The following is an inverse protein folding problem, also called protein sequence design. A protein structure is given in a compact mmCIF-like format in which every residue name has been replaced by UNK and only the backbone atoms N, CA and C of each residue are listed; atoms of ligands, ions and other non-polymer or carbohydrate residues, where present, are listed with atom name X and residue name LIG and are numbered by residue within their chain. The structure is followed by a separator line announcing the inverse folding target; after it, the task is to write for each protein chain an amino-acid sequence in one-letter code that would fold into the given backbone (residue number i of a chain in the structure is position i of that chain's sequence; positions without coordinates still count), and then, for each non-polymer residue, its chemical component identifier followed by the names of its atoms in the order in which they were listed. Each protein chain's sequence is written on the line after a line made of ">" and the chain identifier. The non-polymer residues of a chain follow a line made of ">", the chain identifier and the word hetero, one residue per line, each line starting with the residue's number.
data_IF_804472784652
#
_entry.id   IF_804472784652
#
_cell.length_a   1.000
_cell.length_b   1.000
_cell.length_c   1.000
_cell.angle_alpha   90.00
_cell.angle_beta   90.00
_cell.angle_gamma   90.00
#
_symmetry.space_group_name_H-M   'P 1'
#
loop_
_entity.id
_entity.type
_entity.pdbx_description
1 polymer ?
#
# COMPACT_ATOMS: atom_id res chain seq x y z
N UNK A 1 -2.11 4.96 -23.21
CA UNK A 1 -1.43 4.87 -21.70
C UNK A 1 -0.66 3.17 -21.89
N UNK A 2 -0.47 3.35 -20.86
CA UNK A 2 1.40 2.02 -20.48
C UNK A 2 1.00 1.99 -18.90
N UNK A 3 1.56 1.14 -18.66
CA UNK A 3 1.30 0.41 -16.92
C UNK A 3 2.13 -0.64 -16.94
N UNK A 4 2.58 -0.36 -15.10
CA UNK A 4 2.77 -2.25 -14.46
C UNK A 4 2.19 -2.06 -13.94
N UNK A 5 1.94 -3.77 -13.25
CA UNK A 5 0.72 -4.28 -12.25
C UNK A 5 1.78 -5.05 -11.63
N UNK A 6 1.33 -4.98 -10.08
CA UNK A 6 2.35 -6.20 -9.22
C UNK A 6 1.06 -6.58 -8.48
N UNK A 7 1.41 -7.97 -7.84
CA UNK A 7 0.39 -8.38 -7.78
C UNK A 7 0.96 -9.87 -7.25
N UNK A 8 1.15 -10.30 -5.03
CA UNK A 8 1.66 -11.28 -5.00
C UNK A 8 1.10 -12.84 -5.23
N UNK A 9 -0.24 -12.45 -5.76
CA UNK A 9 -1.40 -13.67 -6.14
C UNK A 9 -1.36 -12.72 -7.21
N UNK A 10 -0.99 -12.73 -8.59
CA UNK A 10 -0.78 -12.40 -9.83
C UNK A 10 -2.05 -13.26 -10.44
N UNK A 11 -3.04 -12.71 -11.42
CA UNK A 11 -3.80 -13.81 -12.39
C UNK A 11 -2.99 -14.72 -12.53
N UNK A 12 -3.52 -16.17 -13.12
CA UNK A 12 -3.20 -17.12 -14.11
C UNK A 12 -1.11 -17.46 -13.54
N UNK A 13 -0.95 -17.10 -12.34
CA UNK A 13 0.76 -17.69 -11.80
C UNK A 13 0.29 -18.37 -10.74
N UNK A 14 0.77 -19.47 -10.87
CA UNK A 14 1.11 -20.36 -9.77
C UNK A 14 2.51 -20.60 -9.52
N UNK A 15 2.69 -21.01 -8.02
CA UNK A 15 3.56 -21.25 -7.30
C UNK A 15 4.80 -20.39 -7.21
N UNK A 16 4.63 -19.10 -7.69
CA UNK A 16 5.07 -17.70 -6.84
C UNK A 16 5.42 -17.48 -5.50
N UNK A 17 6.90 -17.33 -5.21
CA UNK A 17 6.78 -17.29 -3.32
C UNK A 17 7.84 -16.31 -3.15
N UNK A 18 6.62 -14.70 -2.77
CA UNK A 18 7.35 -13.59 -2.59
C UNK A 18 6.85 -13.34 -1.21
N UNK A 19 7.48 -12.77 -0.58
CA UNK A 19 7.30 -11.98 0.89
C UNK A 19 6.44 -10.57 0.86
N UNK A 20 6.54 -9.96 -0.28
CA UNK A 20 5.93 -8.67 -0.46
C UNK A 20 4.37 -8.73 -0.30
N UNK A 21 3.53 -8.98 0.57
CA UNK A 21 1.82 -8.39 0.08
C UNK A 21 1.53 -7.32 -0.60
N UNK A 22 2.02 -5.95 -1.24
CA UNK A 22 1.97 -4.83 -2.13
C UNK A 22 1.00 -5.71 -3.39
N UNK A 23 0.33 -5.12 -3.70
CA UNK A 23 -0.82 -5.24 -4.93
C UNK A 23 -1.31 -3.78 -5.72
N UNK A 24 -1.01 -3.50 -6.62
CA UNK A 24 -1.52 -2.33 -7.47
C UNK A 24 -0.65 -2.26 -8.54
N UNK A 25 -1.51 -1.32 -9.01
CA UNK A 25 -1.17 -0.83 -10.68
C UNK A 25 -0.24 0.41 -10.39
N UNK A 26 0.36 0.84 -11.85
CA UNK A 26 0.65 2.43 -12.21
C UNK A 26 0.56 2.56 -13.64
N UNK A 27 -0.31 3.80 -13.80
CA UNK A 27 -0.58 3.51 -15.16
C UNK A 27 -0.21 5.30 -15.40
N UNK A 28 0.44 5.45 -16.63
CA UNK A 28 0.87 6.18 -17.27
C UNK A 28 0.65 7.01 -18.31
N UNK A 29 0.21 8.10 -18.80
CA UNK A 29 -0.25 8.97 -20.07
C UNK A 29 0.79 8.96 -21.00
N UNK A 30 1.06 7.86 -21.99
CA UNK A 30 2.42 8.32 -22.75
C UNK A 30 1.87 9.11 -23.77
N UNK A 31 0.77 10.28 -23.92
CA UNK A 31 0.38 11.00 -24.61
C UNK A 31 1.30 12.36 -24.30
N UNK A 32 1.92 12.61 -25.77
CA UNK A 32 2.92 13.49 -25.71
C UNK A 32 2.11 15.07 -24.79
N UNK A 33 2.80 15.91 -24.32
CA UNK A 33 2.43 16.76 -23.48
C UNK A 33 1.54 16.46 -22.48
N UNK A 34 1.33 15.29 -22.25
CA UNK A 34 0.11 15.16 -21.03
C UNK A 34 1.10 14.68 -19.82
N UNK A 35 0.72 15.30 -18.31
CA UNK A 35 1.66 15.05 -17.43
C UNK A 35 0.40 14.42 -16.07
N UNK A 36 -0.04 13.06 -16.64
CA UNK A 36 -0.86 12.46 -16.04
C UNK A 36 -0.37 10.90 -15.74
N UNK A 37 -1.05 10.70 -14.13
CA UNK A 37 -0.49 9.00 -14.04
C UNK A 37 -1.28 8.66 -12.98
N UNK A 38 -1.86 7.46 -12.72
CA UNK A 38 -2.63 6.84 -11.94
C UNK A 38 -1.97 5.71 -10.89
N UNK A 39 -2.39 5.75 -9.89
CA UNK A 39 -1.62 4.71 -8.89
C UNK A 39 -2.57 4.09 -8.09
N UNK A 40 -2.98 2.64 -8.28
CA UNK A 40 -4.15 1.87 -7.41
C UNK A 40 -2.94 1.19 -6.43
N UNK A 41 -3.47 1.16 -5.38
CA UNK A 41 -3.48 0.14 -4.42
C UNK A 41 -4.32 -0.38 -3.95
N UNK A 42 -4.58 -1.72 -3.99
CA UNK A 42 -5.51 -2.70 -3.76
C UNK A 42 -5.45 -4.03 -2.69
N UNK A 43 -6.50 -4.88 -2.28
CA UNK A 43 -6.21 -6.40 -1.74
C UNK A 43 -5.80 -7.05 -2.09
N UNK A 44 -7.09 -6.84 -3.18
CA UNK A 44 -7.48 -8.21 -4.22
C UNK A 44 -6.75 -9.11 -5.13
N UNK A 45 -6.36 -10.65 -4.82
CA UNK A 45 -6.17 -11.61 -5.76
C UNK A 45 -6.36 -11.60 -6.91
N UNK A 46 -5.78 -11.99 -7.91
CA UNK A 46 -6.19 -12.17 -9.39
C UNK A 46 -6.37 -10.90 -9.78
N UNK A 47 -5.79 -10.03 -9.48
CA UNK A 47 -6.45 -8.61 -10.02
C UNK A 47 -5.22 -7.94 -10.49
N UNK A 48 -5.44 -6.79 -11.17
CA UNK A 48 -6.17 -6.71 -12.53
C UNK A 48 -5.45 -8.10 -13.74
N UNK A 49 -6.48 -8.12 -14.36
CA UNK A 49 -5.86 -9.02 -15.72
C UNK A 49 -5.50 -8.40 -16.34
N UNK A 50 -4.16 -7.99 -17.41
CA UNK A 50 -3.75 -7.30 -17.88
C UNK A 50 -4.50 -7.16 -19.41
N UNK A 51 -4.58 -6.18 -20.18
CA UNK A 51 -5.51 -6.26 -21.21
C UNK A 51 -6.41 -6.99 -21.96
N UNK A 52 -7.09 -7.18 -20.89
CA UNK A 52 -8.26 -7.40 -20.65
C UNK A 52 -9.55 -6.27 -19.92
N UNK A 53 -10.90 -7.08 -20.39
CA UNK A 53 -11.73 -5.88 -19.74
C UNK A 53 -12.01 -6.21 -18.58
N UNK A 54 -12.25 -4.99 -17.56
CA UNK A 54 -11.95 -5.27 -15.82
C UNK A 54 -12.96 -5.90 -15.55
N UNK A 55 -12.54 -7.28 -14.93
CA UNK A 55 -13.66 -8.34 -13.86
C UNK A 55 -13.25 -8.13 -12.68
N UNK A 56 -14.03 -8.51 -11.13
CA UNK A 56 -13.65 -8.58 -10.23
C UNK A 56 -13.79 -9.49 -10.29
N UNK A 57 -12.51 -10.01 -9.85
CA UNK A 57 -12.25 -12.04 -9.32
C UNK A 57 -13.68 -12.59 -8.72
N UNK A 58 -14.78 -13.66 -9.22
CA UNK A 58 -15.14 -14.41 -9.00
C UNK A 58 -15.17 -14.85 -7.25
N UNK A 59 -14.03 -15.06 -7.13
CA UNK A 59 -13.44 -15.90 -5.93
C UNK A 59 -13.99 -14.84 -4.53
N UNK A 60 -13.53 -13.44 -4.87
CA UNK A 60 -13.27 -12.68 -3.91
C UNK A 60 -14.52 -11.87 -3.65
N UNK A 61 -15.98 -12.14 -4.17
CA UNK A 61 -17.29 -11.41 -3.44
C UNK A 61 -17.38 -11.60 -2.29
N UNK A 62 -17.19 -12.90 -1.20
CA UNK A 62 -17.25 -13.18 0.09
C UNK A 62 -16.39 -11.92 0.80
N UNK A 63 -15.56 -11.58 0.06
CA UNK A 63 -14.23 -10.69 1.22
C UNK A 63 -14.53 -9.37 1.15
N UNK A 64 -14.20 -8.66 2.32
CA UNK A 64 -14.05 -6.88 2.34
C UNK A 64 -12.43 -6.87 1.62
N UNK A 65 -12.81 -6.04 0.74
CA UNK A 65 -11.48 -5.39 -0.07
C UNK A 65 -11.36 -3.73 0.10
N UNK A 66 -10.23 -3.33 0.00
CA UNK A 66 -10.10 -2.14 -0.46
C UNK A 66 -9.35 -1.95 -1.61
N UNK A 67 -9.48 -0.51 -2.49
CA UNK A 67 -9.29 -0.26 -3.73
C UNK A 67 -8.99 1.10 -3.51
N UNK A 68 -7.88 1.49 -3.34
CA UNK A 68 -7.61 3.16 -3.49
C UNK A 68 -7.08 3.28 -5.19
N UNK A 69 -7.64 4.63 -6.09
CA UNK A 69 -6.90 4.96 -7.23
C UNK A 69 -6.49 6.50 -6.73
N UNK A 70 -5.34 6.84 -7.15
CA UNK A 70 -4.80 8.07 -6.99
C UNK A 70 -4.30 9.06 -8.65
N UNK A 71 -5.15 9.87 -8.63
CA UNK A 71 -4.66 10.78 -10.24
C UNK A 71 -3.93 11.57 -9.56
N UNK A 72 -2.40 11.34 -10.06
CA UNK A 72 -0.85 11.83 -10.02
C UNK A 72 -0.47 12.76 -10.97
N UNK A 73 0.85 13.16 -11.10
CA UNK A 73 1.39 13.81 -12.18
C UNK A 73 2.53 13.09 -12.22
N UNK A 74 3.26 12.69 -13.22
CA UNK A 74 4.03 11.78 -13.42
C UNK A 74 5.48 12.28 -12.83
N UNK A 75 5.55 12.82 -12.10
CA UNK A 75 6.94 13.48 -11.24
C UNK A 75 6.56 13.02 -9.82
N UNK A 76 5.03 12.23 -9.72
CA UNK A 76 4.97 11.36 -8.75
C UNK A 76 5.63 10.23 -8.61
N UNK A 77 5.80 9.78 -9.73
CA UNK A 77 5.68 8.30 -9.95
C UNK A 77 7.34 7.99 -9.51
N UNK A 78 8.28 8.32 -9.73
CA UNK A 78 9.56 8.12 -9.09
C UNK A 78 9.55 7.41 -7.07
N UNK A 79 8.80 8.98 -6.82
CA UNK A 79 8.60 8.52 -5.38
C UNK A 79 8.13 7.60 -5.01
N UNK A 80 6.70 6.74 -5.46
CA UNK A 80 6.34 5.70 -5.66
C UNK A 80 7.24 4.43 -5.75
N UNK A 81 7.71 4.26 -7.16
CA UNK A 81 8.73 3.97 -7.57
C UNK A 81 9.86 3.60 -6.07
N UNK A 82 10.42 4.11 -5.53
CA UNK A 82 11.42 4.38 -4.79
C UNK A 82 10.68 3.61 -3.03
N UNK A 83 9.47 4.24 -2.91
CA UNK A 83 8.81 3.12 -1.65
C UNK A 83 8.30 1.46 -2.41
N UNK A 84 8.13 1.42 -3.85
CA UNK A 84 7.70 0.12 -3.62
C UNK A 84 9.38 -0.61 -3.92
N UNK A 85 10.11 -0.53 -4.53
CA UNK A 85 11.51 -0.82 -4.03
C UNK A 85 11.65 -1.33 -2.95
N UNK A 86 11.49 -0.87 -1.97
CA UNK A 86 11.52 -1.54 -0.61
C UNK A 86 10.98 -2.78 -0.11
N UNK A 87 9.94 -2.47 -0.91
CA UNK A 87 8.72 -4.07 -1.10
C UNK A 87 8.98 -4.85 -1.32
N UNK A 88 9.77 -4.77 -2.68
CA UNK A 88 10.30 -6.18 -3.72
C UNK A 88 8.99 -6.44 -4.24
N UNK A 89 8.02 -6.02 -4.63
CA UNK A 89 6.82 -6.76 -5.06
C UNK A 89 7.15 -7.53 -6.02
N UNK A 90 6.24 -8.31 -6.57
CA UNK A 90 6.31 -8.88 -7.50
C UNK A 90 5.38 -8.42 -8.84
N UNK A 91 6.38 -8.47 -9.93
CA UNK A 91 5.63 -7.38 -11.34
C UNK A 91 5.61 -8.17 -11.93
N UNK A 92 4.28 -8.74 -12.57
CA UNK A 92 3.98 -9.90 -13.67
C UNK A 92 3.64 -9.10 -14.87
N UNK A 93 3.50 -7.40 -14.78
CA UNK A 93 2.77 -7.34 -15.71
C UNK A 93 3.42 -6.05 -16.22
N UNK A 94 4.30 -5.20 -17.25
CA UNK A 94 5.01 -4.11 -17.88
C UNK A 94 4.80 -3.92 -19.05
N UNK A 95 4.26 -2.80 -19.08
CA UNK A 95 4.49 -2.33 -20.82
C UNK A 95 4.88 -0.78 -21.12
N UNK A 96 5.60 -0.36 -19.53
CA UNK A 96 5.99 1.11 -19.63
C UNK A 96 7.21 1.52 -20.24
N UNK A 97 7.08 2.55 -21.47
CA UNK A 97 8.25 2.40 -22.24
C UNK A 97 9.63 3.00 -21.86
N UNK A 98 11.28 2.25 -22.25
CA UNK A 98 12.15 2.58 -22.16
C UNK A 98 12.38 4.23 -21.81
N UNK A 99 12.39 5.10 -22.66
CA UNK A 99 11.99 6.53 -22.28
C UNK A 99 11.56 6.89 -21.05
N UNK A 100 10.64 6.19 -20.50
CA UNK A 100 10.33 6.57 -19.22
C UNK A 100 10.80 5.80 -17.92
N UNK A 101 11.29 4.41 -18.12
CA UNK A 101 12.31 3.46 -17.17
C UNK A 101 13.19 4.15 -17.30
N UNK A 102 14.15 4.91 -18.08
CA UNK A 102 15.40 5.63 -18.26
C UNK A 102 16.04 6.99 -17.42
N UNK A 103 14.16 7.51 -17.47
CA UNK A 103 14.39 9.00 -16.77
C UNK A 103 13.82 8.83 -15.12
N UNK A 104 13.66 7.66 -15.03
CA UNK A 104 13.09 7.08 -13.39
C UNK A 104 13.97 5.73 -12.80
N UNK A 105 15.49 6.29 -11.69
CA UNK A 105 16.19 5.36 -11.50
C UNK A 105 15.29 4.42 -10.40
N UNK A 106 14.76 4.62 -9.53
CA UNK A 106 14.11 3.51 -8.85
C UNK A 106 13.10 3.08 -9.54
N UNK A 107 12.12 3.67 -10.51
CA UNK A 107 11.77 3.05 -11.44
C UNK A 107 11.80 1.52 -12.14
N UNK A 108 12.90 1.92 -12.31
CA UNK A 108 14.19 0.63 -13.41
C UNK A 108 14.25 -0.11 -12.49
N UNK A 109 14.97 0.33 -11.49
CA UNK A 109 15.12 -0.87 -10.39
C UNK A 109 13.99 -2.12 -10.02
N UNK A 110 13.02 -1.48 -9.75
CA UNK A 110 11.95 -1.90 -9.30
C UNK A 110 11.19 -2.82 -10.76
N UNK A 111 11.35 -2.39 -11.62
CA UNK A 111 10.90 -3.15 -13.20
C UNK A 111 12.04 -4.42 -13.26
N UNK A 112 13.22 -4.07 -12.97
CA UNK A 112 13.99 -5.03 -13.28
C UNK A 112 14.03 -5.74 -12.01
N UNK A 113 13.17 -5.80 -10.83
CA UNK A 113 13.52 -7.02 -9.89
C UNK A 113 14.43 -6.91 -9.09
N UNK A 114 15.07 -5.76 -8.92
CA UNK A 114 15.97 -5.05 -7.90
C UNK A 114 15.25 -4.86 -6.20
N UNK A 115 16.96 -5.11 -5.40
CA UNK A 115 15.96 -4.96 -3.86
C UNK A 115 16.50 -3.63 -3.22
N UNK A 116 15.85 -3.46 -2.19
CA UNK A 116 16.76 -2.62 -1.45
C UNK A 116 18.02 -3.32 -0.51
N UNK A 117 18.88 -2.93 -0.84
CA UNK A 117 20.50 -3.93 -0.28
C UNK A 117 21.11 -2.95 0.27
N UNK A 118 21.16 -1.10 0.54
CA UNK A 118 21.57 -0.51 0.85
C UNK A 118 20.76 -0.11 2.13
N UNK A 119 21.04 0.80 2.88
CA UNK A 119 20.67 1.42 4.26
C UNK A 119 20.00 2.85 3.85
N UNK A 120 19.22 3.70 4.58
CA UNK A 120 17.88 3.05 4.91
C UNK A 120 17.21 2.04 4.70
N UNK A 121 16.78 0.94 5.57
CA UNK A 121 16.20 -0.12 5.32
C UNK A 121 14.51 0.49 5.45
N UNK A 122 14.20 1.67 5.23
CA UNK A 122 12.86 2.11 5.78
C UNK A 122 12.78 3.40 4.81
N UNK A 123 11.64 4.03 4.22
CA UNK A 123 11.71 5.25 3.65
C UNK A 123 10.45 5.67 3.68
N UNK A 124 10.37 7.19 4.02
CA UNK A 124 9.38 7.50 3.90
C UNK A 124 9.13 8.67 2.58
N UNK A 125 8.09 8.69 1.75
CA UNK A 125 7.97 9.44 0.67
C UNK A 125 6.77 10.53 0.74
N UNK A 126 6.44 11.18 0.23
CA UNK A 126 5.44 12.00 -0.02
C UNK A 126 5.28 12.21 -0.73
N UNK A 127 4.13 12.52 -1.38
CA UNK A 127 3.10 12.51 -3.21
C UNK A 127 2.40 13.22 -2.85
N UNK A 128 1.65 14.13 -3.49
CA UNK A 128 0.51 14.49 -4.11
C UNK A 128 -0.43 14.29 -4.95
N UNK A 129 -1.98 14.77 -5.17
CA UNK A 129 -2.59 14.45 -6.24
C UNK A 129 -2.65 15.37 -6.98
N UNK A 130 -3.20 15.00 -7.81
CA UNK A 130 -3.60 16.37 -8.93
C UNK A 130 -4.94 17.15 -9.00
N UNK A 131 -5.81 16.70 -7.76
CA UNK A 131 -6.93 17.09 -7.10
C UNK A 131 -6.58 18.48 -7.04
N UNK A 132 -7.65 19.27 -7.18
CA UNK A 132 -8.13 20.66 -6.85
C UNK A 132 -8.91 20.89 -5.44
N UNK A 133 -8.61 21.35 -4.26
CA UNK A 133 -6.99 21.20 -3.54
C UNK A 133 -6.55 20.19 -3.60
N UNK A 134 -4.92 19.74 -3.79
CA UNK A 134 -4.09 18.63 -3.88
C UNK A 134 -4.22 18.39 -2.62
N UNK A 135 -4.51 16.63 -2.77
CA UNK A 135 -4.80 15.69 -1.12
C UNK A 135 -2.72 15.54 -1.29
N UNK A 136 -2.32 15.29 -0.12
CA UNK A 136 -0.83 15.01 0.66
C UNK A 136 -1.34 13.34 0.44
N UNK A 137 -0.36 12.68 0.49
CA UNK A 137 0.03 11.26 0.61
C UNK A 137 1.11 11.13 1.19
N UNK A 138 1.24 10.21 2.19
CA UNK A 138 2.71 9.89 2.32
C UNK A 138 2.66 7.98 2.59
N UNK A 139 3.79 7.85 2.05
CA UNK A 139 3.95 6.42 1.62
C UNK A 139 5.36 5.74 2.40
N UNK A 140 4.46 5.23 3.26
CA UNK A 140 5.92 4.25 4.20
C UNK A 140 6.12 3.07 3.91
N UNK A 141 7.48 3.27 3.73
CA UNK A 141 7.77 1.65 3.78
C UNK A 141 9.04 0.86 4.11
N UNK A 142 9.20 -0.34 4.42
CA UNK A 142 10.44 -1.16 5.06
C UNK A 142 10.83 -2.08 3.77
N UNK A 143 11.79 -2.91 4.21
CA UNK A 143 12.39 -3.85 3.40
C UNK A 143 12.83 -4.89 4.71
N UNK A 144 12.67 -6.20 4.52
CA UNK A 144 12.65 -7.44 5.23
C UNK A 144 14.06 -6.80 6.21
N UNK A 145 14.82 -6.59 5.67
CA UNK A 145 16.28 -6.06 6.80
C UNK A 145 15.98 -5.16 7.66
N UNK A 146 14.89 -4.17 7.68
CA UNK A 146 14.63 -3.39 8.76
C UNK A 146 14.73 -3.68 9.53
N UNK A 147 14.11 -5.29 10.49
CA UNK A 147 13.20 -6.10 10.99
C UNK A 147 12.48 -4.89 12.28
N UNK A 148 11.96 -3.53 11.60
CA UNK A 148 11.03 -3.16 12.55
C UNK A 148 9.34 -3.73 11.88
N UNK A 149 8.59 -3.47 12.78
CA UNK A 149 6.89 -3.82 12.59
C UNK A 149 6.54 -2.03 11.78
N UNK A 150 5.88 -2.52 11.26
CA UNK A 150 5.84 -1.61 10.20
C UNK A 150 4.65 0.12 10.64
N UNK A 151 3.79 -0.85 11.93
CA UNK A 151 2.98 0.11 12.78
C UNK A 151 3.37 1.18 13.40
N UNK A 152 4.03 0.96 14.79
CA UNK A 152 4.71 1.06 15.76
C UNK A 152 5.92 1.92 15.41
N UNK A 153 6.78 0.94 15.05
CA UNK A 153 8.35 1.40 14.93
C UNK A 153 8.21 2.53 13.68
N UNK A 154 7.66 2.71 12.53
CA UNK A 154 7.37 3.59 11.70
C UNK A 154 6.29 4.22 11.40
N UNK A 155 5.03 3.95 11.30
CA UNK A 155 4.15 4.94 11.24
C UNK A 155 3.43 5.73 12.44
N UNK A 156 3.30 4.98 13.46
CA UNK A 156 3.12 5.45 14.66
C UNK A 156 3.93 6.57 15.25
N UNK A 157 5.32 6.09 15.00
CA UNK A 157 6.64 7.20 15.46
C UNK A 157 6.90 8.09 14.57
N UNK A 158 6.05 8.17 13.32
CA UNK A 158 5.90 9.71 12.05
C UNK A 158 4.63 10.41 12.68
N UNK A 159 3.70 9.57 12.65
CA UNK A 159 2.67 10.13 13.00
C UNK A 159 2.57 11.21 14.27
N UNK A 160 3.02 10.78 15.61
CA UNK A 160 3.18 11.05 17.14
C UNK A 160 1.85 11.17 17.48
N UNK A 161 1.16 10.10 17.12
CA UNK A 161 -0.29 9.92 17.69
C UNK A 161 -0.38 8.61 18.08
N UNK A 162 -1.51 8.21 19.01
CA UNK A 162 -2.42 6.77 18.78
C UNK A 162 -3.16 6.70 17.49
N UNK A 163 -2.48 5.58 17.68
CA UNK A 163 -3.71 5.15 16.62
C UNK A 163 -4.73 3.85 16.68
N UNK A 164 -5.46 3.74 15.97
CA UNK A 164 -6.47 2.43 15.65
C UNK A 164 -6.48 1.72 14.46
N UNK A 165 -6.23 0.44 14.94
CA UNK A 165 -5.86 -0.54 13.63
C UNK A 165 -6.75 -1.77 13.68
N UNK A 166 -7.52 -1.92 12.32
CA UNK A 166 -8.02 -2.63 11.62
C UNK A 166 -7.09 -3.79 11.04
N UNK A 167 -7.38 -5.24 11.39
CA UNK A 167 -6.44 -6.04 10.99
C UNK A 167 -6.55 -7.15 11.65
N UNK A 168 -5.98 -8.27 10.70
CA UNK A 168 -5.98 -9.86 11.07
C UNK A 168 -4.85 -9.85 12.25
N UNK A 169 -4.78 -10.59 13.07
CA UNK A 169 -3.58 -10.42 13.94
C UNK A 169 -3.28 -12.27 14.81
N UNK A 170 -2.26 -11.84 14.75
CA UNK A 170 -1.43 -13.22 15.55
C UNK A 170 -1.37 -13.24 16.86
N UNK A 171 -2.13 -12.13 17.74
CA UNK A 171 -1.85 -11.95 19.23
C UNK A 171 -0.93 -11.89 20.16
N UNK A 172 0.04 -11.80 18.83
CA UNK A 172 1.66 -11.70 19.90
C UNK A 172 2.33 -10.28 19.99
N UNK A 173 1.72 -9.17 18.81
CA UNK A 173 2.25 -8.01 18.61
C UNK A 173 1.09 -7.08 20.11
N UNK A 174 1.74 -6.99 21.00
CA UNK A 174 1.15 -5.74 22.29
C UNK A 174 0.86 -4.24 21.72
N UNK A 175 -0.37 -3.73 21.78
CA UNK A 175 -0.85 -3.03 21.96
C UNK A 175 -0.77 -1.58 22.50
N UNK A 176 0.12 -1.88 24.00
CA UNK A 176 0.80 -1.26 24.71
C UNK A 176 2.26 -1.56 24.98
N UNK A 177 3.12 -0.82 24.71
CA UNK A 177 4.76 -0.47 24.75
C UNK A 177 5.49 0.85 24.51
N UNK A 178 6.17 1.60 25.59
CA UNK A 178 6.95 1.79 25.69
C UNK A 178 7.34 3.58 25.11
N UNK A 179 6.35 3.97 24.68
CA UNK A 179 6.37 5.26 24.06
C UNK A 179 5.09 6.34 25.08
N UNK A 180 5.22 6.47 26.03
CA UNK A 180 4.97 7.27 26.51
C UNK A 180 3.54 8.34 26.11
N UNK A 181 2.28 8.34 26.31
CA UNK A 181 1.16 9.06 25.56
C UNK A 181 0.64 8.97 24.22
N UNK A 182 0.81 7.46 23.91
CA UNK A 182 1.05 6.94 22.46
C UNK A 182 1.02 5.74 22.36
N UNK A 183 -0.71 4.97 21.90
CA UNK A 183 -0.85 3.93 22.14
C UNK A 183 -1.20 3.42 20.67
N UNK A 184 -1.33 1.98 20.35
CA UNK A 184 -2.29 0.89 19.43
C UNK A 184 -3.22 0.51 20.37
N UNK A 185 -4.63 0.96 19.62
CA UNK A 185 -5.66 0.40 19.95
C UNK A 185 -5.82 -0.09 18.69
N UNK A 186 -7.01 -1.36 19.45
CA UNK A 186 -7.31 -2.30 17.81
C UNK A 186 -8.75 -2.29 17.82
N UNK A 187 -9.18 -2.01 16.84
CA UNK A 187 -10.74 -2.08 16.85
C UNK A 187 -11.32 -3.08 16.60
N UNK A 188 -12.65 -3.22 17.11
CA UNK A 188 -13.31 -4.72 17.71
C UNK A 188 -13.71 -5.14 16.36
N UNK A 189 -13.81 -6.54 16.09
CA UNK A 189 -14.97 -7.23 15.24
C UNK A 189 -16.57 -7.62 15.75
N UNK A 190 -17.05 -7.14 14.60
CA UNK A 190 -17.58 -7.13 13.35
C UNK A 190 -17.48 -5.41 13.58
N UNK A 191 -17.10 -5.14 12.13
CA UNK A 191 -17.53 -3.27 11.75
C UNK A 191 -18.33 -3.52 10.98
N UNK A 192 -19.29 -2.35 10.68
CA UNK A 192 -20.47 -2.32 9.61
C UNK A 192 -19.35 -1.38 8.53
N UNK A 193 -19.98 -2.02 7.10
CA UNK A 193 -19.39 -1.43 6.09
C UNK A 193 -20.64 -1.20 5.02
N UNK A 194 -21.68 0.02 5.07
CA UNK A 194 -22.96 0.21 4.72
C UNK A 194 -23.62 -0.31 5.24
N UNK A 195 -24.03 -0.77 6.49
CA UNK A 195 -24.81 -1.74 6.98
C UNK A 195 -24.75 -3.51 7.02
N UNK A 196 -23.56 -3.59 6.30
CA UNK A 196 -22.89 -5.01 6.38
C UNK A 196 -22.40 -5.23 7.24
N UNK A 197 -22.44 -5.75 8.11
CA UNK A 197 -20.92 -6.38 8.98
C UNK A 197 -20.13 -7.19 8.34
N UNK A 198 -18.99 -6.88 8.44
CA UNK A 198 -17.50 -7.12 8.20
C UNK A 198 -17.07 -7.93 9.44
N UNK A 199 -16.34 -8.84 9.16
CA UNK A 199 -15.46 -9.80 10.63
C UNK A 199 -14.21 -9.90 9.59
N UNK A 200 -13.16 -9.60 10.90
CA UNK A 200 -11.68 -10.21 10.48
C UNK A 200 -11.19 -10.89 10.03
N UNK A 201 -11.95 -12.76 9.62
CA UNK A 201 -12.15 -13.73 8.86
C UNK A 201 -12.42 -13.23 7.84
N UNK A 202 -13.57 -12.62 7.01
CA UNK A 202 -14.22 -12.35 5.62
C UNK A 202 -13.57 -10.79 5.09
N UNK A 203 -12.89 -10.43 5.77
CA UNK A 203 -11.95 -8.75 5.87
C UNK A 203 -10.45 -9.34 5.63
N UNK A 204 -9.63 -8.97 4.37
CA UNK A 204 -8.38 -8.72 3.67
C UNK A 204 -7.28 -7.59 4.11
N UNK A 205 -8.23 -6.52 4.41
CA UNK A 205 -7.67 -5.24 4.50
C UNK A 205 -7.10 -5.17 5.69
N UNK A 206 -6.27 -4.08 5.71
CA UNK A 206 -5.45 -3.32 7.21
C UNK A 206 -5.35 -2.59 6.68
N UNK A 207 -5.71 -1.74 8.02
CA UNK A 207 -5.58 -0.23 7.81
C UNK A 207 -5.68 0.25 9.41
N UNK A 208 -4.83 1.88 9.23
CA UNK A 208 -4.95 2.41 10.62
C UNK A 208 -5.60 4.02 10.52
N UNK A 209 -5.97 4.30 11.67
CA UNK A 209 -6.37 5.94 11.23
C UNK A 209 -5.86 6.61 12.96
N UNK A 210 -4.95 7.67 13.07
CA UNK A 210 -5.15 8.43 14.53
C UNK A 210 -6.26 8.30 15.38
N UNK A 211 -6.27 8.62 16.67
CA UNK A 211 -7.35 8.82 17.35
C UNK A 211 -7.92 10.31 16.93
N UNK A 212 -7.42 11.47 16.66
CA UNK A 212 -7.66 12.56 16.48
C UNK A 212 -6.70 12.75 14.89
N UNK A 213 -7.64 13.24 13.91
CA UNK A 213 -7.04 13.77 13.02
C UNK A 213 -7.57 13.79 11.02
N UNK A 214 -6.87 13.28 10.47
CA UNK A 214 -7.13 13.84 9.18
C UNK A 214 -6.56 12.48 8.11
N UNK A 215 -6.25 11.96 8.70
CA UNK A 215 -5.66 10.62 8.18
C UNK A 215 -6.05 9.38 7.79
N UNK A 216 -6.18 8.24 6.74
CA UNK A 216 -6.52 7.17 6.75
C UNK A 216 -5.18 6.72 6.09
N UNK A 217 -5.01 5.48 6.81
CA UNK A 217 -3.91 4.41 6.15
C UNK A 217 -3.91 2.98 5.96
N UNK A 218 -3.40 2.74 4.66
CA UNK A 218 -3.66 1.42 4.09
C UNK A 218 -2.31 0.51 4.26
N UNK A 219 -2.28 -0.38 4.80
CA UNK A 219 -1.10 -1.16 4.88
C UNK A 219 -1.44 -2.52 4.47
N UNK A 220 -0.31 -3.15 3.78
CA UNK A 220 -0.11 -3.97 2.84
C UNK A 220 0.01 -5.52 3.72
N UNK A 221 0.53 -5.08 5.45
CA UNK A 221 0.65 -6.24 6.22
C UNK A 221 -0.01 -6.07 7.12
N UNK A 222 -0.47 -7.43 7.64
CA UNK A 222 -1.50 -7.85 8.91
C UNK A 222 -0.53 -6.86 9.68
N UNK A 223 -1.03 -6.97 11.10
CA UNK A 223 -0.69 -6.85 12.58
C UNK A 223 -0.13 -8.21 13.36
N UNK A 224 0.93 -8.52 12.66
CA UNK A 224 1.01 -9.86 13.15
C UNK A 224 2.49 -9.17 13.08
N UNK A 225 3.58 -10.28 14.15
CA UNK A 225 5.00 -10.55 14.69
C UNK A 225 5.91 -10.76 13.34
N UNK A 226 5.16 -11.91 12.53
CA UNK A 226 6.08 -11.80 11.16
C UNK A 226 6.46 -11.22 10.29
N UNK A 227 5.48 -9.82 10.11
CA UNK A 227 5.46 -9.03 9.31
C UNK A 227 7.26 -7.63 9.48
N UNK A 228 7.66 -7.98 10.80
CA UNK A 228 9.34 -7.69 11.21
C UNK A 228 10.26 -7.76 10.25
N UNK A 229 10.21 -9.10 9.50
CA UNK A 229 10.90 -10.39 8.63
C UNK A 229 10.34 -10.14 7.46
N UNK A 230 9.34 -9.14 7.04
CA UNK A 230 8.76 -9.22 5.84
C UNK A 230 8.54 -7.94 4.78
N UNK A 231 9.16 -7.57 3.74
CA UNK A 231 8.89 -6.40 3.48
C UNK A 231 7.33 -5.46 3.86
N UNK A 232 7.07 -4.44 3.69
CA UNK A 232 5.79 -4.01 3.80
C UNK A 232 5.84 -2.11 3.63
N UNK A 233 4.05 -1.94 3.12
CA UNK A 233 3.90 -0.46 2.75
C UNK A 233 2.73 -0.16 3.27
N UNK A 234 2.96 1.31 3.60
CA UNK A 234 1.62 1.68 3.79
C UNK A 234 1.24 3.15 3.05
N UNK A 235 0.13 3.72 2.52
CA UNK A 235 -0.10 4.83 1.66
C UNK A 235 -1.49 4.96 2.66
N UNK A 236 -0.83 6.44 3.33
CA UNK A 236 -1.38 6.94 4.15
C UNK A 236 -1.72 8.85 3.52
N UNK A 237 -3.29 8.66 3.47
CA UNK A 237 -4.05 9.49 2.61
C UNK A 237 -4.73 10.73 3.78
N UNK A 238 -4.26 12.16 3.76
CA UNK A 238 -4.97 13.15 4.36
C UNK A 238 -5.62 13.65 3.74
N UNK A 239 -6.91 13.52 4.42
CA UNK A 239 -8.52 14.13 3.49
C UNK A 239 -9.59 13.12 5.03
N UNK A 240 -9.68 14.56 5.47
CA UNK A 240 -10.67 14.13 6.56
C UNK A 240 -12.14 14.19 5.92
N UNK A 241 -12.34 13.69 5.44
CA UNK A 241 -14.06 13.19 4.49
C UNK A 241 -13.83 11.45 4.71
N UNK A 242 -12.87 11.29 4.38
CA UNK A 242 -12.28 9.44 4.45
C UNK A 242 -11.99 9.01 5.68
N UNK A 243 -11.15 10.15 6.65
CA UNK A 243 -10.91 9.94 7.37
C UNK A 243 -12.49 9.92 8.65
N UNK A 244 -13.64 10.67 8.44
CA UNK A 244 -14.83 10.20 9.21
C UNK A 244 -15.79 9.18 9.03
N UNK A 245 -15.02 8.16 7.71
CA UNK A 245 -15.99 7.34 7.71
C UNK A 245 -15.07 5.97 8.18
N UNK A 246 -14.30 6.06 9.23
CA UNK A 246 -13.67 5.42 9.84
C UNK A 246 -13.10 5.37 11.46
#
# INVERSE_FOLDING_TARGET
>A
KKFFAYNNAAPGVVGVKTKSNSKGVVILDDRDGTDEAAWIVHTVPGYPIPKVQYTFPASEYANGHLLICLTIAESQIEPIAAALLMTSPFIYYNDVPDAEVNTRPSLKKVLSGETALKPPFSAKQNIKTQANPSVPVQIFSKSERSKYEIYQKIISKQLKKTIKVWSRRDKKLKANCKIPGRHILLVSSPIDVNTQASSLEKDVTNWLIPENGDIFCAVDKPYAISQKYEPAVAVCIQQANIFKHF
#
